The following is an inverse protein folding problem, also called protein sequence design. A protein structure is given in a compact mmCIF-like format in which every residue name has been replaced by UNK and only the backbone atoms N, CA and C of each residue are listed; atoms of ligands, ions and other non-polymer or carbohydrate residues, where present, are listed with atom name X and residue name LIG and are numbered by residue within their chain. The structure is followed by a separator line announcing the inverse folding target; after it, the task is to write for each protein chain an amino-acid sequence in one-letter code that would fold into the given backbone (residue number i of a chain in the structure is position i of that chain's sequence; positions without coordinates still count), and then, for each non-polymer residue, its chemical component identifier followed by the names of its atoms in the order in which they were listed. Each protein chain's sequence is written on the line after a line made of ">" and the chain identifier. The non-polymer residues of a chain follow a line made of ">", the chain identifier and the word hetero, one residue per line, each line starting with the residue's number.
data_IF_636326742893
#
_entry.id   IF_636326742893
#
_cell.length_a   1.000
_cell.length_b   1.000
_cell.length_c   1.000
_cell.angle_alpha   90.00
_cell.angle_beta   90.00
_cell.angle_gamma   90.00
#
_symmetry.space_group_name_H-M   'P 1'
#
loop_
_entity.id
_entity.type
_entity.pdbx_description
1 polymer ?
#
# COMPACT_ATOMS: atom_id res chain seq x y z
N UNK A 1 23.22 26.64 1.84
CA UNK A 1 23.30 28.16 1.12
C UNK A 1 24.27 27.95 0.45
N UNK A 2 25.46 27.52 0.59
CA UNK A 2 26.24 27.68 -0.73
C UNK A 2 26.65 26.45 -2.26
N UNK A 3 25.80 25.39 -1.56
CA UNK A 3 26.05 24.20 -2.51
C UNK A 3 24.60 23.42 -3.22
N UNK A 4 23.56 24.63 -2.12
CA UNK A 4 22.13 23.66 -2.33
C UNK A 4 21.02 25.08 -3.06
N UNK A 5 21.52 26.27 -3.13
CA UNK A 5 20.67 27.28 -3.81
C UNK A 5 19.87 27.79 -2.50
N UNK A 6 19.57 29.19 -3.06
CA UNK A 6 17.98 29.49 -1.78
C UNK A 6 16.97 28.52 -1.48
N UNK A 7 15.97 28.90 -0.76
CA UNK A 7 15.02 28.10 -0.84
C UNK A 7 13.99 28.71 -1.82
N UNK A 8 13.55 27.79 -3.15
CA UNK A 8 12.81 28.21 -3.70
C UNK A 8 11.73 29.10 -3.61
N UNK A 9 11.33 30.12 -4.54
CA UNK A 9 9.87 30.97 -4.65
C UNK A 9 8.56 29.96 -5.03
N UNK A 10 7.77 29.89 -3.69
CA UNK A 10 6.71 28.87 -3.20
C UNK A 10 5.57 29.79 -4.58
N UNK A 11 5.56 29.18 -5.35
CA UNK A 11 4.61 29.62 -6.36
C UNK A 11 3.27 29.04 -6.06
N UNK A 12 1.91 29.89 -6.48
CA UNK A 12 0.84 29.11 -6.44
C UNK A 12 0.71 27.97 -6.99
N UNK A 13 1.23 27.31 -7.97
CA UNK A 13 1.22 26.08 -8.45
C UNK A 13 2.05 25.09 -7.04
N UNK A 14 3.12 25.56 -6.28
CA UNK A 14 3.52 25.16 -5.32
C UNK A 14 2.46 24.48 -4.31
N UNK A 15 1.75 25.68 -3.72
CA UNK A 15 0.97 26.15 -2.92
C UNK A 15 -0.47 24.74 -3.24
N UNK A 16 -1.16 24.73 -4.65
CA UNK A 16 -1.80 23.69 -5.45
C UNK A 16 -1.32 22.15 -4.93
N UNK A 17 -0.03 21.57 -5.31
CA UNK A 17 0.13 20.82 -5.53
C UNK A 17 0.44 20.09 -3.62
N UNK A 18 1.02 21.49 -3.02
CA UNK A 18 0.91 21.04 -1.46
C UNK A 18 -0.75 20.41 -0.89
N UNK A 19 -1.39 21.73 -1.37
CA UNK A 19 -3.24 21.38 -1.09
C UNK A 19 -3.75 20.04 -1.43
N UNK A 20 -3.18 19.39 -2.76
CA UNK A 20 -3.68 18.10 -3.43
C UNK A 20 -2.70 16.91 -2.74
N UNK A 21 -1.32 17.44 -2.43
CA UNK A 21 -0.74 15.94 -1.69
C UNK A 21 -1.27 16.27 -0.28
N UNK A 22 -1.90 17.33 0.90
CA UNK A 22 -2.34 16.88 1.77
C UNK A 22 -3.52 16.75 2.25
N UNK A 23 -3.98 16.85 1.18
CA UNK A 23 -5.85 16.88 1.37
C UNK A 23 -6.19 15.22 0.75
N UNK A 24 -6.27 15.15 -0.74
CA UNK A 24 -6.03 14.25 -1.30
C UNK A 24 -5.47 13.03 -1.07
N UNK A 25 -4.06 13.09 -1.67
CA UNK A 25 -3.34 12.22 -1.18
C UNK A 25 -3.48 11.45 0.32
N UNK A 26 -3.05 12.12 0.95
CA UNK A 26 -2.90 12.25 2.62
C UNK A 26 -4.22 11.84 3.21
N UNK A 27 -4.89 12.85 3.85
CA UNK A 27 -5.73 13.28 4.79
C UNK A 27 -6.96 11.73 4.06
N UNK A 28 -7.54 11.96 2.89
CA UNK A 28 -8.53 11.26 1.85
C UNK A 28 -8.06 9.88 2.12
N UNK A 29 -7.02 9.49 1.68
CA UNK A 29 -6.24 8.26 1.30
C UNK A 29 -6.38 7.34 2.40
N UNK A 30 -5.67 8.63 4.14
CA UNK A 30 -5.57 7.45 4.98
C UNK A 30 -7.03 7.68 5.94
N UNK A 31 -8.16 8.52 5.43
CA UNK A 31 -9.66 8.18 6.20
C UNK A 31 -9.81 7.02 5.43
N UNK A 32 -9.90 6.50 4.06
CA UNK A 32 -10.45 5.58 3.18
C UNK A 32 -9.72 4.48 4.06
N UNK A 33 -7.87 4.02 4.19
CA UNK A 33 -7.29 3.11 4.67
C UNK A 33 -8.21 2.59 5.95
N UNK A 34 -8.00 3.65 6.43
CA UNK A 34 -8.70 3.53 8.40
C UNK A 34 -10.52 2.70 8.26
N UNK A 35 -10.93 3.35 7.16
CA UNK A 35 -12.42 2.80 7.08
C UNK A 35 -12.07 1.66 6.61
N UNK A 36 -11.30 1.15 5.83
CA UNK A 36 -11.43 -0.25 5.06
C UNK A 36 -10.74 -1.27 5.73
N UNK A 37 -9.74 -0.99 6.71
CA UNK A 37 -9.20 -1.87 7.25
C UNK A 37 -9.88 -1.98 8.70
N UNK A 38 -11.01 -1.38 8.87
CA UNK A 38 -11.78 -1.80 10.35
C UNK A 38 -12.59 -2.48 9.43
N UNK A 39 -13.39 -2.66 8.61
CA UNK A 39 -14.12 -3.59 7.97
C UNK A 39 -14.12 -5.16 7.07
N UNK A 40 -12.56 -5.00 6.32
CA UNK A 40 -11.79 -6.26 6.28
C UNK A 40 -11.25 -7.25 7.21
N UNK A 41 -11.81 -8.58 6.59
CA UNK A 41 -11.16 -9.38 6.94
C UNK A 41 -9.65 -9.47 6.59
N UNK A 42 -8.78 -10.14 7.38
CA UNK A 42 -7.31 -10.35 6.87
C UNK A 42 -6.65 -10.53 5.28
N UNK A 43 -7.78 -11.56 5.12
CA UNK A 43 -7.45 -12.03 3.47
C UNK A 43 -7.92 -10.89 2.53
N UNK A 44 -8.93 -9.85 2.26
CA UNK A 44 -8.51 -8.85 1.17
C UNK A 44 -8.23 -7.41 1.74
N UNK A 45 -7.40 -7.64 3.17
CA UNK A 45 -6.62 -6.49 3.39
C UNK A 45 -5.10 -7.01 3.08
N UNK A 46 -4.69 -8.43 2.58
CA UNK A 46 -3.67 -8.49 1.95
C UNK A 46 -3.48 -7.97 0.73
N UNK A 47 -5.04 -8.36 -0.42
CA UNK A 47 -4.98 -8.01 -1.38
C UNK A 47 -4.66 -6.17 -1.86
N UNK A 48 -4.77 -5.37 -0.62
CA UNK A 48 -4.75 -3.84 -1.22
C UNK A 48 -3.45 -3.63 -1.21
N UNK A 49 -2.35 -4.34 -0.14
CA UNK A 49 -0.76 -4.16 -0.55
C UNK A 49 -0.08 -4.80 -1.72
N UNK A 50 -1.05 -5.86 -2.27
CA UNK A 50 -0.48 -5.69 -3.98
C UNK A 50 -1.38 -4.73 -4.89
N UNK A 51 -2.38 -3.75 -4.67
CA UNK A 51 -3.16 -3.00 -5.78
C UNK A 51 -1.84 -1.76 -5.25
N UNK A 52 -1.21 -1.51 -4.51
CA UNK A 52 -0.05 -0.37 -4.99
C UNK A 52 0.77 -0.72 -5.73
N UNK A 53 1.59 -1.57 -6.11
CA UNK A 53 2.67 -2.05 -7.27
C UNK A 53 1.97 -2.41 -8.43
N UNK A 54 0.50 -2.71 -8.65
CA UNK A 54 -0.12 -2.67 -9.71
C UNK A 54 -0.76 -1.53 -10.20
N UNK A 55 -1.06 -0.52 -9.45
CA UNK A 55 -1.85 0.76 -9.44
C UNK A 55 -0.60 1.56 -10.49
N UNK A 56 0.52 1.45 -9.03
CA UNK A 56 2.04 2.18 -9.24
C UNK A 56 2.29 2.07 -11.48
N UNK A 57 2.66 0.82 -11.46
CA UNK A 57 3.06 0.83 -12.67
C UNK A 57 2.35 0.98 -13.60
N UNK A 58 0.70 0.20 -13.20
CA UNK A 58 -0.30 1.06 -14.40
C UNK A 58 -0.43 2.08 -14.96
N UNK A 59 -0.14 3.40 -13.62
CA UNK A 59 -0.42 4.82 -13.37
C UNK A 59 1.32 5.32 -14.67
N UNK A 60 2.22 4.79 -14.05
CA UNK A 60 3.70 5.00 -14.82
C UNK A 60 3.91 4.39 -16.50
N UNK A 61 3.04 3.33 -16.56
CA UNK A 61 2.75 3.54 -18.13
C UNK A 61 2.26 4.35 -18.96
N UNK A 62 0.92 4.39 -18.18
CA UNK A 62 -0.37 5.36 -18.95
C UNK A 62 -0.01 7.21 -18.60
N UNK A 63 0.45 7.15 -17.50
CA UNK A 63 0.74 8.76 -17.22
C UNK A 63 2.25 9.43 -17.50
N UNK A 64 2.89 8.13 -16.94
CA UNK A 64 4.22 8.83 -17.17
C UNK A 64 4.92 8.24 -18.56
N UNK A 65 4.35 7.38 -19.27
CA UNK A 65 4.72 6.83 -20.66
C UNK A 65 5.95 5.73 -20.48
N UNK A 66 6.26 5.00 -19.35
CA UNK A 66 7.09 4.03 -18.49
C UNK A 66 7.08 2.91 -19.21
N UNK A 67 8.37 2.14 -20.17
CA UNK A 67 8.07 1.24 -20.97
C UNK A 67 8.97 0.15 -19.84
N UNK A 68 8.30 -0.89 -19.90
CA UNK A 68 8.84 -2.04 -18.88
C UNK A 68 9.80 -2.87 -19.71
N UNK A 69 11.26 -3.15 -19.72
CA UNK A 69 12.05 -4.10 -20.58
C UNK A 69 11.46 -5.67 -20.04
N UNK A 70 11.19 -6.18 -20.70
CA UNK A 70 11.07 -8.16 -21.30
C UNK A 70 11.71 -8.53 -19.43
N UNK A 71 12.58 -8.06 -18.88
CA UNK A 71 13.07 -8.38 -17.71
C UNK A 71 12.29 -7.90 -16.54
N UNK A 72 12.12 -6.68 -16.08
CA UNK A 72 10.57 -5.87 -15.42
C UNK A 72 9.19 -7.07 -15.97
N UNK A 73 9.11 -7.09 -16.82
CA UNK A 73 7.42 -7.15 -16.83
C UNK A 73 7.82 -9.02 -16.54
N UNK A 74 8.67 -9.89 -17.04
CA UNK A 74 8.59 -11.13 -16.20
C UNK A 74 9.17 -10.88 -14.34
N UNK A 75 9.90 -10.25 -14.18
CA UNK A 75 10.19 -10.35 -12.57
C UNK A 75 8.83 -9.82 -12.29
N UNK A 76 7.84 -8.73 -12.23
CA UNK A 76 6.57 -7.69 -12.06
C UNK A 76 5.59 -9.22 -12.07
N UNK A 77 5.74 -9.96 -12.95
CA UNK A 77 4.42 -11.21 -13.39
C UNK A 77 4.74 -12.03 -12.08
N UNK A 78 6.33 -12.67 -11.95
CA UNK A 78 6.62 -13.75 -10.93
C UNK A 78 6.15 -12.89 -9.37
N UNK A 79 6.46 -11.84 -9.08
CA UNK A 79 6.54 -11.07 -7.88
C UNK A 79 5.00 -11.36 -7.64
N UNK A 80 3.92 -11.10 -8.65
CA UNK A 80 2.41 -10.88 -8.65
C UNK A 80 1.88 -11.91 -8.37
N UNK A 81 2.28 -13.06 -9.26
CA UNK A 81 2.18 -14.39 -9.36
C UNK A 81 2.29 -14.94 -8.23
N UNK A 82 3.23 -14.52 -7.74
CA UNK A 82 4.18 -15.90 -6.48
C UNK A 82 2.93 -15.16 -4.98
N UNK A 83 2.61 -13.90 -5.08
CA UNK A 83 2.02 -13.18 -4.28
C UNK A 83 0.33 -13.80 -4.34
N UNK A 84 -0.09 -13.76 -4.97
CA UNK A 84 -1.64 -14.31 -5.66
C UNK A 84 -1.68 -15.83 -5.10
N UNK A 85 -1.00 -16.62 -5.76
CA UNK A 85 -0.72 -18.37 -4.81
C UNK A 85 -0.56 -18.18 -3.40
N UNK A 86 0.41 -17.00 -2.39
CA UNK A 86 0.21 -17.32 -1.22
C UNK A 86 -0.74 -16.60 -0.78
N UNK A 87 -1.67 -15.74 -1.36
CA UNK A 87 -2.77 -15.38 -0.84
C UNK A 87 -4.12 -16.07 -0.65
N UNK A 88 -4.19 -16.98 -1.95
CA UNK A 88 -4.75 -18.68 -1.68
C UNK A 88 -4.69 -19.58 -1.60
N UNK A 89 -3.49 -19.81 -0.96
CA UNK A 89 -3.18 -21.09 -0.03
C UNK A 89 -3.24 -20.31 1.93
N UNK A 90 -3.87 -19.53 1.88
CA UNK A 90 -3.95 -18.93 3.52
C UNK A 90 -4.86 -19.75 3.85
N UNK A 91 -5.53 -20.33 4.29
CA UNK A 91 -6.47 -20.80 5.23
C UNK A 91 -6.47 -20.70 6.58
N UNK A 92 -7.31 -19.57 7.65
CA UNK A 92 -7.00 -18.87 8.47
C UNK A 92 -6.68 -19.94 9.62
N UNK A 93 -5.82 -19.95 10.70
CA UNK A 93 -5.36 -21.16 11.71
C UNK A 93 -6.15 -20.57 12.58
N UNK A 94 -7.32 -21.20 13.14
CA UNK A 94 -7.98 -21.00 14.12
C UNK A 94 -7.32 -20.25 15.41
N UNK A 95 -7.36 -20.00 15.58
CA UNK A 95 -6.65 -19.43 17.53
C UNK A 95 -7.51 -20.21 17.79
N UNK A 96 -7.24 -21.65 18.80
CA UNK A 96 -8.18 -21.99 19.86
C UNK A 96 -8.06 -21.37 21.10
N UNK A 97 -8.76 -20.78 21.60
CA UNK A 97 -8.84 -19.95 22.76
C UNK A 97 -8.27 -20.77 24.03
N UNK A 98 -7.07 -19.96 24.58
CA UNK A 98 -6.52 -20.00 25.46
C UNK A 98 -7.29 -20.71 26.54
N UNK A 99 -7.61 -21.91 26.88
CA UNK A 99 -8.09 -22.64 28.26
C UNK A 99 -7.57 -21.37 29.39
N UNK A 100 -8.40 -20.55 30.12
CA UNK A 100 -8.06 -20.25 31.49
C UNK A 100 -7.58 -21.66 32.34
N UNK A 101 -6.07 -21.29 32.45
CA UNK A 101 -5.53 -22.08 33.61
C UNK A 101 -6.55 -22.15 34.99
N UNK A 102 -7.14 -22.93 35.03
CA UNK A 102 -7.87 -22.49 36.56
C UNK A 102 -6.93 -22.16 37.55
N UNK A 103 -6.95 -21.29 38.32
CA UNK A 103 -6.29 -21.09 39.51
C UNK A 103 -6.09 -22.24 40.39
N UNK A 104 -6.39 -23.67 40.22
CA UNK A 104 -6.74 -24.94 40.83
C UNK A 104 -5.14 -25.08 41.81
N UNK A 105 -5.28 -23.83 42.70
CA UNK A 105 -4.28 -24.02 44.25
C UNK A 105 -4.28 -23.02 45.01
N UNK A 106 -5.05 -22.65 45.97
CA UNK A 106 -5.29 -21.98 46.88
C UNK A 106 -5.76 -22.96 47.75
#
# INVERSE_FOLDING_TARGET
>A
LLVEGGVPDLTGANVLGYLYLGLVNTALGYWLWFRGIGRLSVVPLSFLGLLSPLTAATVGWLLAGETFTVWQTLGFAVALGATLLAQLQHKPKRVEPVAPKVLAKV
#
